data_IF_030679100719
#
_entry.id   IF_030679100719
#
_cell.length_a   1.000
_cell.length_b   1.000
_cell.length_c   1.000
_cell.angle_alpha   90.00
_cell.angle_beta   90.00
_cell.angle_gamma   90.00
#
_symmetry.space_group_name_H-M   'P 1'
#
loop_
_entity.id
_entity.type
_entity.pdbx_description
1 polymer ?
#
# COMPACT_ATOMS: atom_id res chain seq x y z
N UNK A 1 4.95 -6.03 -5.31
CA UNK A 1 4.02 -5.05 -5.11
C UNK A 1 4.60 -4.28 -3.64
N UNK A 2 4.83 -5.72 -2.93
CA UNK A 2 5.83 -5.57 -1.42
C UNK A 2 6.82 -4.62 -1.74
N UNK A 3 7.61 -4.47 -2.81
CA UNK A 3 8.75 -3.65 -2.74
C UNK A 3 8.61 -2.36 -3.30
N UNK A 4 7.46 -2.09 -3.53
CA UNK A 4 7.06 -0.75 -3.66
C UNK A 4 5.95 0.17 -2.61
N UNK A 5 5.97 -1.35 -1.32
CA UNK A 5 5.48 -0.83 -0.05
C UNK A 5 6.59 -0.39 0.62
N UNK A 6 8.03 -1.23 0.32
CA UNK A 6 9.00 -1.04 1.21
C UNK A 6 9.97 0.28 0.76
N UNK A 7 9.47 0.42 -0.84
CA UNK A 7 10.14 2.06 -0.71
C UNK A 7 8.93 3.69 -0.31
N UNK A 8 7.60 3.03 -0.17
CA UNK A 8 6.56 3.76 0.51
C UNK A 8 7.40 4.18 2.06
N UNK A 9 7.34 2.96 2.95
CA UNK A 9 8.00 3.26 4.01
C UNK A 9 9.12 3.62 4.48
N UNK A 10 9.88 3.42 3.26
CA UNK A 10 11.26 4.12 3.78
C UNK A 10 11.08 5.78 3.03
N UNK A 11 10.62 6.07 2.49
CA UNK A 11 10.05 7.67 1.93
C UNK A 11 9.62 8.20 2.90
N UNK A 12 8.37 7.60 3.83
CA UNK A 12 8.16 8.15 5.29
C UNK A 12 8.77 8.34 5.97
N UNK A 13 9.72 7.55 6.55
CA UNK A 13 11.21 6.95 7.51
C UNK A 13 12.28 7.99 7.12
N UNK A 14 12.01 8.56 5.75
CA UNK A 14 13.90 9.25 5.37
C UNK A 14 13.80 10.61 6.20
N UNK A 15 12.81 10.97 7.02
CA UNK A 15 12.45 12.36 7.39
C UNK A 15 12.08 13.78 6.50
N UNK A 16 10.89 13.79 5.64
CA UNK A 16 10.48 14.82 5.08
C UNK A 16 11.35 16.14 5.52
N UNK A 17 12.32 16.95 5.03
CA UNK A 17 12.63 18.10 5.69
C UNK A 17 12.48 18.49 4.32
N UNK A 18 11.26 18.87 3.76
CA UNK A 18 10.71 20.10 3.06
C UNK A 18 10.13 21.06 3.36
N UNK A 19 11.18 22.11 3.31
CA UNK A 19 10.81 23.52 3.17
C UNK A 19 9.68 23.51 3.81
N UNK A 20 9.05 24.50 4.87
CA UNK A 20 7.59 24.82 5.13
C UNK A 20 6.82 25.59 3.86
N UNK A 21 7.22 26.71 2.92
CA UNK A 21 6.99 27.30 2.38
C UNK A 21 6.28 26.59 1.13
N UNK A 22 7.35 25.80 0.61
CA UNK A 22 6.99 25.07 -1.14
C UNK A 22 6.75 23.56 -0.56
N UNK A 23 7.50 23.25 0.65
CA UNK A 23 6.84 21.77 0.62
C UNK A 23 5.89 20.85 0.83
N UNK A 24 4.60 21.41 1.33
CA UNK A 24 3.08 20.86 1.18
C UNK A 24 2.73 20.15 0.18
N UNK A 25 2.56 21.28 -1.07
CA UNK A 25 1.99 21.33 -2.27
C UNK A 25 3.11 20.30 -3.13
N UNK A 26 4.34 20.38 -2.53
CA UNK A 26 4.95 18.74 -3.53
C UNK A 26 4.69 17.87 -2.50
N UNK A 27 4.88 17.69 -1.26
CA UNK A 27 4.49 16.63 -0.52
C UNK A 27 3.51 15.92 -0.92
N UNK A 28 2.29 16.58 -1.37
CA UNK A 28 0.72 16.32 -1.54
C UNK A 28 1.09 15.16 -3.07
N UNK A 29 1.95 15.94 -3.72
CA UNK A 29 2.15 15.10 -5.42
C UNK A 29 3.01 14.24 -5.17
N UNK A 30 4.02 14.18 -4.60
CA UNK A 30 4.74 13.17 -4.44
C UNK A 30 3.49 12.11 -3.68
N UNK A 31 2.92 11.99 -2.70
CA UNK A 31 2.21 11.28 -2.20
C UNK A 31 0.56 10.76 -3.02
N UNK A 32 0.21 11.78 -3.63
CA UNK A 32 -0.24 11.05 -4.60
C UNK A 32 0.13 10.48 -5.62
N UNK A 33 1.12 10.28 -6.47
CA UNK A 33 2.19 9.82 -7.16
C UNK A 33 1.83 8.27 -7.09
N UNK A 34 2.54 8.21 -5.44
CA UNK A 34 2.84 7.00 -4.49
C UNK A 34 1.72 6.27 -4.35
N UNK A 35 0.10 6.81 -3.89
CA UNK A 35 -0.42 6.14 -3.76
C UNK A 35 -1.25 5.73 -5.31
N UNK A 36 -1.12 6.49 -6.53
CA UNK A 36 -1.95 5.78 -7.83
C UNK A 36 -0.64 4.52 -7.93
N UNK A 37 0.29 4.69 -7.69
CA UNK A 37 1.85 3.52 -8.26
C UNK A 37 1.35 2.85 -7.11
N UNK A 38 1.25 2.68 -6.26
CA UNK A 38 0.73 1.24 -4.95
C UNK A 38 -1.00 1.04 -5.11
N UNK A 39 -1.71 1.92 -5.62
CA UNK A 39 -3.13 1.20 -6.15
C UNK A 39 -2.92 0.32 -7.47
N UNK A 40 -2.16 0.51 -8.40
CA UNK A 40 -1.87 -0.26 -9.31
C UNK A 40 -1.56 -1.48 -9.39
N UNK A 41 -0.09 -1.47 -8.51
CA UNK A 41 0.55 -2.47 -8.18
C UNK A 41 -0.14 -3.58 -7.29
N UNK A 42 -1.32 -3.20 -6.29
CA UNK A 42 -2.29 -3.58 -5.41
C UNK A 42 -3.22 -4.09 -6.39
N UNK A 43 -3.71 -3.52 -7.49
CA UNK A 43 -4.93 -4.07 -8.19
C UNK A 43 -3.90 -4.93 -9.01
N UNK A 44 -2.97 -5.10 -9.69
CA UNK A 44 -2.31 -6.43 -10.24
C UNK A 44 -2.09 -7.30 -9.69
N UNK A 45 -1.75 -7.55 -8.95
CA UNK A 45 -1.44 -8.17 -7.64
C UNK A 45 -2.77 -9.53 -7.16
N UNK A 46 -3.99 -8.87 -7.04
CA UNK A 46 -5.41 -9.25 -6.46
C UNK A 46 -5.96 -9.68 -7.60
N UNK A 47 -5.72 -9.23 -8.94
CA UNK A 47 -6.32 -9.64 -10.30
C UNK A 47 -5.88 -11.13 -10.31
N UNK A 48 -3.99 -11.35 -10.48
CA UNK A 48 -3.75 -12.72 -10.40
C UNK A 48 -3.76 -13.30 -9.39
N UNK A 49 -3.97 -12.88 -8.22
CA UNK A 49 -4.53 -13.72 -7.44
C UNK A 49 -6.23 -14.58 -7.27
N UNK A 50 -6.84 -13.36 -8.10
CA UNK A 50 -8.07 -14.32 -8.45
C UNK A 50 -8.29 -15.30 -9.81
N UNK A 51 -6.88 -14.97 -10.50
CA UNK A 51 -6.72 -15.93 -11.49
C UNK A 51 -6.01 -17.28 -11.15
N UNK A 52 -5.70 -17.35 -10.25
CA UNK A 52 -4.90 -18.13 -9.67
C UNK A 52 -6.45 -18.89 -8.72
N UNK A 53 -7.18 -18.16 -8.01
CA UNK A 53 -8.27 -18.90 -7.48
C UNK A 53 -9.14 -19.55 -9.26
N UNK A 54 -9.43 -19.14 -9.99
CA UNK A 54 -9.78 -20.16 -10.84
C UNK A 54 -9.70 -20.85 -11.33
N UNK A 55 -8.00 -20.39 -11.68
CA UNK A 55 -6.88 -21.86 -12.25
C UNK A 55 -7.25 -22.82 -11.13
N UNK A 56 -7.34 -22.80 -9.69
CA UNK A 56 -7.55 -24.30 -8.41
C UNK A 56 -8.71 -24.84 -8.81
N UNK A 57 -9.81 -23.92 -8.75
CA UNK A 57 -11.30 -24.40 -8.77
C UNK A 57 -10.94 -25.31 -10.27
N UNK A 58 -10.61 -24.92 -11.18
CA UNK A 58 -10.32 -25.85 -12.36
C UNK A 58 -9.79 -27.17 -12.14
N UNK A 59 -8.81 -27.10 -11.69
CA UNK A 59 -7.80 -27.93 -11.06
C UNK A 59 -8.57 -29.12 -10.26
N UNK A 60 -9.47 -28.41 -8.91
CA UNK A 60 -10.19 -29.25 -8.05
C UNK A 60 -10.63 -29.87 -8.96
N UNK A 61 -11.87 -29.17 -9.98
CA UNK A 61 -12.72 -30.51 -10.86
C UNK A 61 -11.72 -31.19 -11.44
N UNK A 62 -10.99 -31.19 -11.91
CA UNK A 62 -10.02 -32.24 -12.47
C UNK A 62 -9.27 -33.20 -11.60
N UNK A 63 -8.90 -32.76 -10.74
CA UNK A 63 -7.89 -33.96 -9.92
C UNK A 63 -9.20 -34.36 -8.50
N UNK A 64 -10.30 -33.93 -8.37
CA UNK A 64 -11.18 -34.89 -7.92
C UNK A 64 -11.77 -36.37 -8.88
N UNK A 65 -11.10 -36.18 -10.06
CA UNK A 65 -11.90 -37.21 -10.79
C UNK A 65 -10.74 -38.58 -10.84
N UNK A 66 -9.31 -37.78 -9.94
CA UNK A 66 -8.35 -38.64 -10.28
C UNK A 66 -7.33 -38.93 -8.35
N UNK A 67 -7.95 -38.53 -7.30
CA UNK A 67 -7.38 -39.15 -5.94
C UNK A 67 -5.96 -38.14 -5.83
N UNK A 68 -5.73 -37.73 -4.26
CA UNK A 68 -5.99 -36.17 -3.60
C UNK A 68 -4.69 -35.47 -2.85
N UNK A 69 -3.66 -36.08 -3.49
CA UNK A 69 -2.80 -35.22 -2.84
C UNK A 69 -2.22 -34.05 -3.23
N UNK A 70 -2.52 -33.50 -4.59
CA UNK A 70 -2.30 -32.67 -5.21
C UNK A 70 -3.23 -31.49 -4.93
N UNK A 71 -4.62 -31.84 -5.08
CA UNK A 71 -5.09 -30.92 -4.62
C UNK A 71 -5.04 -30.06 -3.23
N UNK A 72 -4.85 -31.08 -2.09
CA UNK A 72 -4.44 -30.65 -1.20
C UNK A 72 -3.49 -29.35 -0.78
N UNK A 73 -2.51 -30.33 -1.44
CA UNK A 73 -1.11 -29.24 -1.36
C UNK A 73 -1.20 -27.75 -1.90
N UNK A 74 -1.52 -28.18 -2.73
CA UNK A 74 -2.62 -26.39 -3.71
C UNK A 74 -3.19 -25.63 -2.85
N UNK A 75 -4.19 -26.48 -2.25
CA UNK A 75 -5.50 -25.43 -1.13
C UNK A 75 -4.10 -24.46 -0.06
N UNK A 76 -3.40 -25.72 0.37
CA UNK A 76 -2.17 -24.81 1.25
C UNK A 76 -1.71 -23.89 0.91
N UNK A 77 -1.02 -23.85 -0.45
CA UNK A 77 -0.41 -22.80 -0.95
C UNK A 77 -1.03 -21.51 -1.10
N UNK A 78 -1.95 -21.58 -1.75
CA UNK A 78 -3.36 -21.05 -1.74
C UNK A 78 -4.14 -20.09 -0.32
N UNK A 79 -3.94 -20.54 0.47
CA UNK A 79 -4.32 -19.80 1.84
C UNK A 79 -2.94 -18.86 2.39
N UNK A 80 -1.75 -19.42 2.13
CA UNK A 80 -0.54 -18.66 2.34
C UNK A 80 -0.79 -17.40 1.14
N UNK A 81 -0.89 -17.26 0.18
CA UNK A 81 -0.92 -16.30 -0.65
C UNK A 81 -2.20 -15.40 -0.35
N UNK A 82 -3.01 -15.69 0.21
CA UNK A 82 -4.35 -15.12 0.71
C UNK A 82 -4.08 -14.26 1.81
N UNK A 83 -3.02 -14.75 2.46
CA UNK A 83 -2.57 -14.62 4.43
C UNK A 83 -1.80 -13.61 3.68
N UNK A 84 -0.74 -13.64 2.74
CA UNK A 84 0.36 -12.68 2.90
C UNK A 84 0.00 -11.54 1.54
N UNK A 85 -1.13 -11.56 0.97
CA UNK A 85 -2.00 -10.62 0.08
C UNK A 85 -2.56 -9.82 1.36
N UNK A 86 -3.40 -10.30 2.03
CA UNK A 86 -4.36 -9.52 3.55
C UNK A 86 -3.18 -8.71 4.32
N UNK A 87 -2.02 -9.16 4.87
CA UNK A 87 -0.90 -8.67 5.11
C UNK A 87 -0.30 -7.79 4.07
N UNK A 88 0.35 -7.55 2.69
CA UNK A 88 0.55 -6.66 2.23
C UNK A 88 -0.89 -5.49 2.15
N UNK A 89 -2.22 -5.96 2.22
CA UNK A 89 -2.89 -4.69 1.26
C UNK A 89 -2.91 -4.10 3.13
N UNK A 90 -3.08 -4.80 4.06
CA UNK A 90 -2.77 -4.36 5.98
C UNK A 90 -1.49 -2.95 5.71
N UNK A 91 -0.71 -3.26 5.45
CA UNK A 91 0.78 -2.79 5.17
C UNK A 91 0.75 -0.85 4.35
N UNK A 92 -0.22 -1.53 3.30
CA UNK A 92 -0.56 -0.54 2.11
C UNK A 92 -1.72 0.57 2.71
N UNK A 93 -2.53 -0.07 3.44
CA UNK A 93 -3.57 0.57 4.27
C UNK A 93 -2.64 2.00 4.97
N UNK A 94 -1.70 1.06 6.24
CA UNK A 94 -0.76 1.94 7.22
C UNK A 94 0.13 2.78 6.63
N UNK A 95 0.53 2.92 5.06
CA UNK A 95 1.07 3.86 4.28
C UNK A 95 0.23 4.91 4.09
N UNK A 96 -0.82 4.33 3.47
CA UNK A 96 -1.85 5.74 2.84
C UNK A 96 -2.06 6.57 4.73
N UNK A 97 -2.57 5.54 5.54
CA UNK A 97 -3.03 6.83 6.71
C UNK A 97 -1.72 7.10 7.43
N UNK A 98 -0.51 7.47 7.43
CA UNK A 98 0.87 7.69 7.46
C UNK A 98 1.04 9.17 6.73
N UNK A 99 0.94 8.91 5.60
CA UNK A 99 0.88 9.91 4.68
C UNK A 99 -0.03 11.27 4.65
N UNK A 100 -1.61 10.64 5.31
CA UNK A 100 -2.65 11.13 5.86
C UNK A 100 -1.73 12.56 6.87
N UNK A 101 -1.40 11.68 8.13
CA UNK A 101 -0.87 12.37 9.17
C UNK A 101 0.06 13.41 8.89
N UNK A 102 1.03 13.05 8.12
CA UNK A 102 1.99 13.48 7.57
C UNK A 102 2.05 14.81 6.75
N UNK A 103 0.55 15.20 5.60
CA UNK A 103 0.11 15.76 5.32
C UNK A 103 -0.39 17.05 6.18
N UNK A 104 -1.15 16.36 7.08
CA UNK A 104 -2.11 17.03 8.34
C UNK A 104 -1.01 17.57 9.69
N UNK A 105 0.08 17.46 9.25
CA UNK A 105 0.98 17.78 10.34
C UNK A 105 1.40 19.52 9.58
N UNK A 106 1.80 18.65 8.66
CA UNK A 106 2.54 19.81 7.77
C UNK A 106 1.78 21.14 7.80
N UNK A 107 0.59 20.80 7.58
CA UNK A 107 -0.72 21.95 7.34
C UNK A 107 -0.60 22.90 8.57
N UNK A 108 -0.75 22.14 10.12
CA UNK A 108 -0.77 22.68 11.16
C UNK A 108 0.64 23.55 11.62
N UNK A 109 1.45 22.81 11.03
CA UNK A 109 2.84 23.39 11.01
C UNK A 109 3.09 24.62 10.63
N UNK A 110 2.34 24.51 9.08
CA UNK A 110 2.46 25.91 8.30
C UNK A 110 1.08 27.17 8.54
N UNK A 111 0.21 27.13 9.41
CA UNK A 111 -0.39 27.44 10.07
C UNK A 111 0.13 27.96 10.96
N UNK A 112 0.37 27.78 12.21
CA UNK A 112 0.93 28.30 13.22
C UNK A 112 2.29 29.33 12.70
N UNK A 113 3.03 28.77 11.95
CA UNK A 113 3.97 29.88 11.37
C UNK A 113 3.54 31.14 11.04
N UNK A 114 2.17 30.99 10.31
CA UNK A 114 1.52 31.81 9.71
C UNK A 114 0.92 33.08 10.73
N UNK A 115 0.83 32.02 11.72
CA UNK A 115 0.01 33.07 12.71
C UNK A 115 1.33 34.11 13.71
N UNK A 116 2.26 33.23 13.55
CA UNK A 116 3.65 33.63 14.36
C UNK A 116 4.12 34.84 13.53
N UNK A 117 3.76 35.01 12.56
CA UNK A 117 4.49 36.20 11.66
C UNK A 117 3.40 37.28 11.67
N UNK A 118 2.13 36.74 11.71
CA UNK A 118 1.22 37.98 11.91
C UNK A 118 1.14 38.26 13.06
N UNK A 119 1.52 38.39 13.96
CA UNK A 119 1.66 38.52 15.46
C UNK A 119 3.09 39.34 15.84
N UNK A 120 3.67 39.44 14.52
CA UNK A 120 4.82 40.01 14.86
C UNK A 120 5.13 41.57 13.76
N UNK A 121 3.48 41.47 13.54
CA UNK A 121 3.06 42.57 12.71
C UNK A 121 2.66 43.89 13.16
#
# INVERSE_FOLDING_TARGET
FAIKIDEAEELQSAGTDLNPDTGLTELKHKYSSLRRGLLEKSMKALNRKCELLDFLKSFEAEEALRYTVGARAAQNSYRKVDGLMELLQDRRRAVDQRMAQQIHSQEVKNRISEWERQEQE
#
